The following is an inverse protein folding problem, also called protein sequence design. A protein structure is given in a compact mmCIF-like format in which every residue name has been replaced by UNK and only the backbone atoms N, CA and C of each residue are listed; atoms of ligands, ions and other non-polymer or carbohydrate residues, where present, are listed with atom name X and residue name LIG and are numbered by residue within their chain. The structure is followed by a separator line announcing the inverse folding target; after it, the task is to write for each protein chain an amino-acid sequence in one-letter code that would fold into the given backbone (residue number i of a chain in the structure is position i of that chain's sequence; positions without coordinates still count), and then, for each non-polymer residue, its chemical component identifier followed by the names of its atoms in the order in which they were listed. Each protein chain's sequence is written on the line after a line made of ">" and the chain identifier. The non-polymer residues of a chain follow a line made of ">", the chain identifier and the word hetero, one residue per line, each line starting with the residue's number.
data_IF_413139632436
#
_entry.id   IF_413139632436
#
_cell.length_a   1.000
_cell.length_b   1.000
_cell.length_c   1.000
_cell.angle_alpha   90.00
_cell.angle_beta   90.00
_cell.angle_gamma   90.00
#
_symmetry.space_group_name_H-M   'P 1'
#
loop_
_entity.id
_entity.type
_entity.pdbx_description
1 polymer ?
#
# COMPACT_ATOMS: atom_id res chain seq x y z
N UNK A 1 8.80 -33.95 -10.42
CA UNK A 1 8.06 -32.10 -11.03
C UNK A 1 7.72 -31.19 -10.12
N UNK A 2 7.39 -31.05 -8.70
CA UNK A 2 7.24 -30.46 -8.16
C UNK A 2 8.26 -29.43 -7.30
N UNK A 3 9.43 -30.04 -7.44
CA UNK A 3 10.82 -29.58 -6.61
C UNK A 3 11.36 -28.48 -7.73
N UNK A 4 11.45 -29.15 -9.09
CA UNK A 4 12.25 -28.24 -9.82
C UNK A 4 11.11 -26.80 -10.30
N UNK A 5 9.67 -27.06 -10.41
CA UNK A 5 8.71 -25.86 -10.86
C UNK A 5 9.19 -25.10 -9.39
N UNK A 6 9.59 -25.43 -8.42
CA UNK A 6 9.31 -24.69 -6.61
C UNK A 6 10.74 -23.80 -7.12
N UNK A 7 11.84 -24.73 -7.66
CA UNK A 7 12.99 -24.05 -7.35
C UNK A 7 13.01 -22.84 -9.10
N UNK A 8 12.46 -23.07 -10.18
CA UNK A 8 12.31 -22.14 -11.18
C UNK A 8 11.43 -20.25 -10.56
N UNK A 9 10.30 -20.77 -10.13
CA UNK A 9 9.78 -19.52 -9.37
C UNK A 9 10.44 -19.27 -8.29
N UNK A 10 11.48 -19.57 -7.76
CA UNK A 10 12.36 -19.27 -6.45
C UNK A 10 13.18 -18.55 -7.12
N UNK A 11 14.25 -19.08 -8.06
CA UNK A 11 15.32 -18.34 -8.55
C UNK A 11 14.45 -17.06 -9.46
N UNK A 12 13.26 -17.22 -10.01
CA UNK A 12 12.83 -16.71 -10.83
C UNK A 12 12.44 -14.82 -10.00
N UNK A 13 11.79 -15.11 -9.03
CA UNK A 13 11.38 -13.86 -8.11
C UNK A 13 12.60 -13.39 -7.30
N UNK A 14 14.15 -14.12 -7.52
CA UNK A 14 14.98 -13.46 -7.04
C UNK A 14 15.39 -12.48 -7.84
N UNK A 15 14.91 -13.01 -9.25
CA UNK A 15 15.67 -11.89 -10.27
C UNK A 15 14.37 -11.15 -10.31
N UNK A 16 13.48 -11.13 -10.55
CA UNK A 16 12.13 -10.30 -10.52
C UNK A 16 11.75 -9.54 -10.00
N UNK A 17 11.69 -9.84 -8.35
CA UNK A 17 11.71 -9.10 -7.62
C UNK A 17 12.47 -7.63 -7.00
N UNK A 18 13.59 -8.23 -7.16
CA UNK A 18 14.39 -7.10 -7.09
C UNK A 18 14.68 -6.04 -7.95
N UNK A 19 14.80 -6.37 -9.42
CA UNK A 19 14.19 -5.53 -10.64
C UNK A 19 12.74 -4.87 -10.80
N UNK A 20 11.65 -5.27 -10.37
CA UNK A 20 10.91 -4.47 -9.86
C UNK A 20 10.23 -3.48 -8.80
N UNK A 21 11.16 -3.59 -7.67
CA UNK A 21 11.53 -2.44 -6.72
C UNK A 21 12.47 -1.57 -7.23
N UNK A 22 13.35 -1.72 -7.69
CA UNK A 22 14.37 -0.62 -8.59
C UNK A 22 13.42 0.07 -9.52
N UNK A 23 12.66 -0.29 -10.24
CA UNK A 23 11.84 0.16 -11.22
C UNK A 23 10.98 0.94 -10.58
N UNK A 24 10.35 1.08 -9.80
CA UNK A 24 9.53 1.11 -8.67
C UNK A 24 10.24 3.02 -7.87
N UNK A 25 11.74 2.35 -7.48
CA UNK A 25 12.37 3.70 -6.88
C UNK A 25 12.70 4.44 -8.25
N UNK A 26 13.10 4.12 -9.31
CA UNK A 26 13.32 4.70 -10.21
C UNK A 26 12.10 5.96 -10.97
N UNK A 27 10.90 5.06 -10.54
CA UNK A 27 9.51 5.53 -11.47
C UNK A 27 8.71 6.93 -10.19
N UNK A 28 9.28 7.10 -9.38
CA UNK A 28 8.99 7.22 -8.10
C UNK A 28 8.31 8.66 -8.92
N UNK A 29 6.96 9.25 -8.93
CA UNK A 29 6.41 10.56 -8.92
C UNK A 29 6.97 11.56 -7.61
N UNK A 30 7.43 12.76 -7.92
CA UNK A 30 7.60 13.96 -6.87
C UNK A 30 6.32 14.26 -6.41
N UNK A 31 6.53 14.10 -5.21
CA UNK A 31 5.45 14.66 -4.46
C UNK A 31 5.07 16.03 -4.23
N UNK A 32 3.68 16.22 -3.99
CA UNK A 32 3.11 17.53 -3.90
C UNK A 32 3.86 18.38 -2.40
N UNK A 33 4.41 19.42 -3.04
CA UNK A 33 4.91 20.63 -1.97
C UNK A 33 3.76 21.56 -1.11
N UNK A 34 3.52 21.69 0.45
CA UNK A 34 2.75 21.76 0.76
C UNK A 34 3.51 23.04 1.67
N UNK A 35 2.67 24.39 2.04
CA UNK A 35 3.17 24.21 3.33
C UNK A 35 3.22 23.99 4.81
N UNK A 36 4.26 23.96 5.50
CA UNK A 36 4.39 23.04 6.90
C UNK A 36 3.32 22.23 7.88
N UNK A 37 2.73 23.36 8.02
CA UNK A 37 1.01 23.43 8.91
C UNK A 37 0.34 22.45 8.27
N UNK A 38 0.04 22.52 6.47
CA UNK A 38 -0.75 22.23 6.18
C UNK A 38 -0.70 20.59 5.55
N UNK A 39 0.70 20.54 5.54
CA UNK A 39 1.41 19.07 5.65
C UNK A 39 1.40 18.00 6.97
N UNK A 40 1.59 19.40 8.12
CA UNK A 40 1.59 18.03 9.85
C UNK A 40 0.09 18.00 9.34
N UNK A 41 -0.86 18.95 9.14
CA UNK A 41 -2.28 18.53 9.35
C UNK A 41 -2.62 16.97 8.46
N UNK A 42 -2.06 17.05 7.25
CA UNK A 42 -2.36 15.75 6.31
C UNK A 42 -1.90 14.68 7.11
N UNK A 43 -0.32 14.47 7.68
CA UNK A 43 0.47 13.58 8.35
C UNK A 43 -0.44 13.08 9.55
N UNK A 44 -1.02 14.08 10.50
CA UNK A 44 -2.28 13.47 11.29
C UNK A 44 -2.99 12.63 11.22
N UNK A 45 -3.53 13.23 9.81
CA UNK A 45 -5.35 12.53 9.15
C UNK A 45 -4.83 11.09 8.39
N UNK A 46 -3.21 10.97 8.53
CA UNK A 46 -2.85 9.72 7.93
C UNK A 46 -2.50 8.77 8.54
N UNK A 47 -2.15 9.03 10.11
CA UNK A 47 -2.13 8.17 11.09
C UNK A 47 -3.87 6.91 10.72
N UNK A 48 -4.44 7.83 10.62
CA UNK A 48 -5.80 7.00 10.61
C UNK A 48 -5.84 5.74 9.44
N UNK A 49 -4.53 5.94 8.55
CA UNK A 49 -5.07 5.19 7.22
C UNK A 49 -3.48 3.95 7.37
N UNK A 50 -3.88 2.70 7.02
CA UNK A 50 -3.31 1.71 7.55
C UNK A 50 -2.73 1.09 6.10
N UNK A 51 -1.97 0.99 5.08
CA UNK A 51 -1.89 0.21 3.84
C UNK A 51 -1.59 -1.10 3.69
N UNK A 52 -2.47 -2.49 3.93
CA UNK A 52 -2.14 -3.62 3.55
C UNK A 52 -1.51 -3.90 1.86
N UNK A 53 -0.21 -4.31 2.08
CA UNK A 53 0.25 -4.42 0.53
C UNK A 53 1.28 -5.46 0.44
N UNK A 54 1.39 -5.88 -0.63
CA UNK A 54 2.39 -6.94 -1.32
C UNK A 54 4.34 -6.01 -1.51
N UNK A 55 5.30 -6.10 -1.23
CA UNK A 55 6.44 -5.64 -1.65
C UNK A 55 6.22 -5.55 -3.23
N UNK A 56 5.94 -6.34 -4.01
CA UNK A 56 6.46 -6.88 -5.26
C UNK A 56 5.02 -7.07 -6.27
N UNK A 57 3.95 -6.79 -5.63
CA UNK A 57 2.91 -6.48 -6.40
C UNK A 57 2.69 -5.28 -7.17
N UNK A 58 2.27 -5.26 -8.54
CA UNK A 58 2.51 -3.65 -9.64
C UNK A 58 1.05 -3.40 -8.75
N UNK A 59 -0.11 -3.88 -8.13
CA UNK A 59 -1.67 -2.68 -7.77
C UNK A 59 -0.77 -2.11 -6.88
N UNK A 60 -0.25 -2.98 -5.80
CA UNK A 60 0.43 -2.01 -4.66
C UNK A 60 1.59 -0.80 -5.06
N UNK A 61 2.08 -1.36 -6.01
CA UNK A 61 3.22 -0.34 -6.30
C UNK A 61 2.34 0.80 -7.23
N UNK A 62 1.40 0.94 -7.97
CA UNK A 62 0.75 1.83 -7.85
C UNK A 62 -0.12 2.98 -7.61
N UNK A 63 -0.63 2.21 -5.76
CA UNK A 63 -0.89 3.04 -4.89
C UNK A 63 -0.21 3.80 -4.00
N UNK A 64 1.26 2.84 -3.88
CA UNK A 64 2.57 3.66 -3.36
C UNK A 64 2.65 4.89 -4.04
N UNK A 65 2.59 4.68 -5.52
CA UNK A 65 3.33 6.03 -6.09
C UNK A 65 2.23 6.92 -5.94
N UNK A 66 1.23 6.77 -6.06
CA UNK A 66 0.04 7.79 -4.88
C UNK A 66 0.38 8.41 -3.83
N UNK A 67 0.03 7.14 -3.33
CA UNK A 67 0.85 7.82 -1.82
C UNK A 67 1.99 8.86 -2.09
N UNK A 68 3.06 8.26 -2.49
CA UNK A 68 4.17 9.38 -2.77
C UNK A 68 3.78 10.29 -3.35
N UNK A 69 3.09 10.50 -4.54
CA UNK A 69 2.54 11.79 -5.49
C UNK A 69 1.57 12.82 -4.67
N UNK A 70 1.37 12.47 -3.84
CA UNK A 70 0.39 13.18 -2.78
C UNK A 70 1.45 13.61 -1.47
N UNK A 71 2.32 13.41 -1.30
CA UNK A 71 3.19 13.26 -0.13
C UNK A 71 2.56 12.39 1.82
N UNK A 72 1.99 11.18 1.23
CA UNK A 72 1.61 11.15 2.62
C UNK A 72 2.28 10.23 3.29
N UNK A 73 1.84 10.52 4.55
CA UNK A 73 2.71 9.61 5.29
C UNK A 73 1.80 8.10 6.21
N UNK A 74 1.74 7.53 5.38
CA UNK A 74 0.58 6.28 5.52
C UNK A 74 1.64 5.21 5.85
N UNK A 75 1.17 4.54 7.14
CA UNK A 75 1.66 3.11 7.58
C UNK A 75 1.19 2.33 6.29
N UNK A 76 2.39 1.13 6.20
CA UNK A 76 2.32 0.26 5.19
C UNK A 76 2.55 -1.37 5.98
N UNK A 77 2.09 -2.00 5.69
CA UNK A 77 1.92 -3.59 6.36
C UNK A 77 1.70 -4.63 5.14
N UNK A 78 3.19 -5.31 5.51
CA UNK A 78 3.53 -6.51 4.45
C UNK A 78 2.75 -7.99 4.90
N UNK A 79 1.04 -7.60 4.29
CA UNK A 79 0.48 -8.89 4.63
C UNK A 79 1.04 -10.11 3.61
N UNK A 80 2.19 -10.57 2.78
CA UNK A 80 2.85 -11.40 1.89
C UNK A 80 3.12 -13.10 2.88
N UNK A 81 3.69 -12.59 3.87
CA UNK A 81 3.91 -13.92 4.39
C UNK A 81 2.82 -14.08 5.22
N UNK A 82 2.70 -15.60 5.98
CA UNK A 82 2.24 -15.84 7.48
C UNK A 82 2.61 -15.17 8.31
N UNK A 83 1.34 -14.26 8.85
CA UNK A 83 1.68 -13.39 10.49
C UNK A 83 0.89 -12.48 10.77
N UNK A 84 0.94 -11.60 11.57
CA UNK A 84 -0.55 -10.95 11.90
C UNK A 84 -0.80 -10.34 11.30
N UNK A 85 -0.60 -9.87 10.49
CA UNK A 85 -0.98 -8.54 9.40
C UNK A 85 -1.82 -9.26 8.17
N UNK A 86 -1.30 -10.29 7.82
CA UNK A 86 -2.09 -11.64 7.33
C UNK A 86 -3.34 -11.86 8.13
N UNK A 87 -3.22 -12.56 9.18
CA UNK A 87 -4.52 -12.77 9.68
C UNK A 87 -5.51 -11.73 10.11
N UNK A 88 -4.98 -10.55 10.29
CA UNK A 88 -5.56 -9.29 10.86
C UNK A 88 -6.12 -8.86 9.26
N UNK A 89 -6.08 -8.81 8.54
CA UNK A 89 -6.59 -8.91 6.61
C UNK A 89 -7.68 -9.58 6.35
N UNK A 90 -7.32 -11.23 6.77
CA UNK A 90 -8.04 -12.23 6.75
C UNK A 90 -9.46 -11.71 7.19
N UNK A 91 -9.47 -11.86 8.76
CA UNK A 91 -10.25 -12.05 10.29
C UNK A 91 -11.13 -10.24 9.84
N UNK A 92 -10.36 -9.55 9.76
CA UNK A 92 -11.33 -8.06 9.65
C UNK A 92 -11.55 -7.18 8.54
N UNK A 93 -10.52 -7.41 7.09
CA UNK A 93 -10.64 -7.19 5.75
C UNK A 93 -11.97 -8.55 5.20
N UNK A 94 -11.87 -9.52 6.09
CA UNK A 94 -12.20 -10.71 4.84
C UNK A 94 -11.95 -11.34 4.36
N UNK A 95 -10.88 -11.09 3.28
CA UNK A 95 -9.78 -11.48 2.66
C UNK A 95 -8.42 -11.70 2.71
N UNK A 96 -7.66 -12.09 2.32
CA UNK A 96 -6.00 -11.82 1.78
C UNK A 96 -6.03 -11.43 0.49
N UNK A 97 -6.52 -10.60 0.14
CA UNK A 97 -6.67 -9.45 -1.14
C UNK A 97 -5.84 -8.41 -1.04
N UNK A 98 -4.66 -7.70 -1.56
CA UNK A 98 -3.54 -6.53 -1.88
C UNK A 98 -4.10 -5.85 -3.65
N UNK A 99 -4.22 -4.76 -3.23
CA UNK A 99 -4.14 -3.70 -2.10
C UNK A 99 -5.17 -3.30 -1.33
N UNK A 100 -4.94 -3.41 0.04
CA UNK A 100 -6.32 -2.95 1.02
C UNK A 100 -6.01 -1.84 1.71
N UNK A 101 -6.68 -0.62 2.08
CA UNK A 101 -6.74 0.42 2.58
C UNK A 101 -7.26 0.25 3.89
N UNK A 102 -7.28 -0.09 5.01
CA UNK A 102 -8.18 0.43 6.36
C UNK A 102 -7.62 1.71 6.68
N UNK A 103 -9.29 2.26 7.05
CA UNK A 103 -9.26 3.71 7.54
C UNK A 103 -10.47 3.92 8.74
N UNK A 104 -9.60 3.92 9.71
CA UNK A 104 -9.94 4.12 11.02
C UNK A 104 -10.59 5.55 11.19
N UNK A 105 -12.26 5.73 11.48
CA UNK A 105 -12.88 6.54 11.99
C UNK A 105 -12.42 6.96 13.52
N UNK A 106 -13.14 8.28 13.74
CA UNK A 106 -13.07 8.65 15.04
C UNK A 106 -13.69 7.91 16.08
N UNK A 107 -14.59 7.40 15.58
CA UNK A 107 -15.26 5.94 16.89
C UNK A 107 -14.52 5.13 16.88
N UNK A 108 -13.90 4.88 15.99
CA UNK A 108 -13.06 3.47 16.35
C UNK A 108 -12.87 2.19 15.17
N UNK A 109 -13.94 2.69 14.73
CA UNK A 109 -14.66 1.60 13.50
C UNK A 109 -13.63 1.84 12.20
N UNK A 110 -13.67 0.27 11.53
CA UNK A 110 -12.50 0.31 10.90
C UNK A 110 -13.47 0.15 9.09
N UNK A 111 -13.14 1.02 8.36
CA UNK A 111 -13.91 0.63 6.98
C UNK A 111 -12.67 -0.15 6.65
N UNK A 112 -12.66 -1.47 5.36
CA UNK A 112 -11.63 -1.92 4.85
C UNK A 112 -12.18 -1.62 3.11
N UNK A 113 -11.28 -0.65 2.54
CA UNK A 113 -11.25 -0.46 1.14
C UNK A 113 -10.39 -1.50 0.13
N UNK A 114 -10.80 -1.99 -0.85
CA UNK A 114 -9.92 -2.79 -1.81
C UNK A 114 -10.03 -2.19 -3.13
N UNK A 115 -9.41 -3.01 -3.92
CA UNK A 115 -9.11 -2.07 -5.56
C UNK A 115 -7.91 -1.26 -5.40
N UNK A 116 -7.42 -1.01 -5.77
CA UNK A 116 -6.57 -0.03 -6.27
C UNK A 116 -7.24 1.18 -6.99
N UNK A 117 -7.70 0.87 -8.05
CA UNK A 117 -8.37 2.13 -8.28
C UNK A 117 -9.07 3.53 -7.44
N UNK A 118 -10.08 2.81 -6.75
CA UNK A 118 -10.94 2.77 -5.29
C UNK A 118 -10.22 3.22 -4.52
N UNK A 119 -8.76 2.65 -3.86
CA UNK A 119 -7.54 3.43 -3.27
C UNK A 119 -7.31 4.68 -3.50
N UNK A 120 -7.06 4.96 -4.94
CA UNK A 120 -6.25 6.03 -5.42
C UNK A 120 -7.05 7.06 -5.74
N UNK A 121 -8.44 7.15 -5.98
CA UNK A 121 -10.27 7.61 -5.70
C UNK A 121 -10.05 7.97 -4.72
N UNK A 122 -9.78 7.76 -3.55
CA UNK A 122 -10.15 7.87 -1.80
C UNK A 122 -8.62 8.87 -1.75
N UNK A 123 -7.62 8.46 -1.73
CA UNK A 123 -6.93 9.32 -2.00
C UNK A 123 -6.33 10.60 -2.19
N UNK A 124 -7.12 10.94 -3.51
CA UNK A 124 -7.02 12.12 -4.54
C UNK A 124 -8.50 12.66 -4.12
N UNK A 125 -9.45 12.39 -3.77
CA UNK A 125 -10.64 13.04 -2.95
C UNK A 125 -10.88 13.55 -2.07
N UNK A 126 -9.89 12.56 -1.03
CA UNK A 126 -9.34 13.66 0.25
C UNK A 126 -7.97 14.45 0.45
N UNK A 127 -6.96 14.21 -0.33
CA UNK A 127 -5.63 14.93 0.08
C UNK A 127 -5.03 15.73 -1.20
N UNK A 128 -5.77 15.54 -2.41
CA UNK A 128 -5.79 16.50 -3.93
C UNK A 128 -5.06 18.12 -3.81
N UNK A 129 -6.32 18.31 -3.01
CA UNK A 129 -6.46 19.95 -2.97
C UNK A 129 -6.12 20.50 -1.14
N UNK A 130 -5.89 19.59 -0.36
CA UNK A 130 -5.47 19.42 0.90
C UNK A 130 -4.10 20.58 1.39
#
# INVERSE_FOLDING_TARGET
>A
MKFFIRLFFKTLRLVLGPVLLLKEAITRPKGLSRPQAAQTQVNQQCQSLVLYQYKTCPFCIKVRQEISRLSLTIQRLDAQAEGPERQELLQRGGQTKVPCLKITDHAGDSQWLYDSEKIIAYLRGRFANA
#
